data_IF_768597768190
#
_entry.id   IF_768597768190
#
_cell.length_a   1.000
_cell.length_b   1.000
_cell.length_c   1.000
_cell.angle_alpha   90.00
_cell.angle_beta   90.00
_cell.angle_gamma   90.00
#
_symmetry.space_group_name_H-M   'P 1'
#
loop_
_entity.id
_entity.type
_entity.pdbx_description
1 polymer ?
#
# COMPACT_ATOMS: atom_id res chain seq x y z
N UNK A 1 6.81 -0.03 -76.05
CA UNK A 1 8.16 -1.00 -76.20
C UNK A 1 8.02 -1.79 -74.25
N UNK A 2 8.39 -2.97 -74.33
CA UNK A 2 9.03 -3.44 -73.06
C UNK A 2 8.86 -2.75 -71.74
N UNK A 3 7.72 -3.61 -71.08
CA UNK A 3 8.13 -4.60 -69.33
C UNK A 3 9.12 -4.24 -68.80
N UNK A 4 8.84 -4.25 -67.25
CA UNK A 4 9.68 -5.00 -66.29
C UNK A 4 9.05 -4.63 -65.33
N UNK A 5 8.11 -5.36 -64.20
CA UNK A 5 8.77 -6.42 -63.29
C UNK A 5 9.27 -5.76 -62.11
N UNK A 6 8.50 -5.82 -60.90
CA UNK A 6 7.91 -6.78 -60.24
C UNK A 6 8.13 -6.79 -58.36
N UNK A 7 6.91 -7.30 -57.67
CA UNK A 7 7.16 -6.99 -56.41
C UNK A 7 5.36 -7.91 -56.02
N UNK A 8 5.40 -9.04 -55.44
CA UNK A 8 4.17 -10.04 -55.37
C UNK A 8 3.46 -9.62 -53.76
N UNK A 9 2.32 -10.10 -54.05
CA UNK A 9 1.73 -10.92 -53.56
C UNK A 9 2.31 -11.43 -51.91
N UNK A 10 1.75 -11.42 -50.98
CA UNK A 10 0.36 -12.41 -50.79
C UNK A 10 -0.40 -11.91 -49.63
N UNK A 11 -1.66 -11.72 -49.54
CA UNK A 11 -2.65 -12.31 -48.67
C UNK A 11 -2.71 -12.68 -47.55
N UNK A 12 -3.80 -12.02 -46.47
CA UNK A 12 -4.78 -12.74 -45.74
C UNK A 12 -3.86 -13.36 -44.43
N UNK A 13 -4.36 -12.55 -43.50
CA UNK A 13 -5.59 -13.84 -42.51
C UNK A 13 -6.67 -12.48 -41.83
N UNK A 14 -7.84 -12.29 -42.12
CA UNK A 14 -8.11 -11.79 -41.28
C UNK A 14 -8.57 -12.45 -40.01
N UNK A 15 -7.94 -11.77 -38.83
CA UNK A 15 -8.48 -12.01 -37.03
C UNK A 15 -8.90 -10.67 -36.85
N UNK A 16 -10.58 -11.14 -37.03
CA UNK A 16 -11.42 -10.29 -35.51
C UNK A 16 -11.22 -10.82 -34.82
N UNK A 17 -9.91 -9.92 -33.60
CA UNK A 17 -9.56 -10.05 -32.25
C UNK A 17 -11.07 -8.68 -31.95
N UNK A 18 -11.74 -10.00 -31.40
CA UNK A 18 -13.47 -9.76 -30.60
C UNK A 18 -12.55 -9.59 -29.06
N UNK A 19 -12.15 -7.92 -29.23
CA UNK A 19 -11.76 -7.61 -28.21
C UNK A 19 -13.17 -7.21 -27.23
N UNK A 20 -13.34 -7.95 -26.66
CA UNK A 20 -14.33 -7.78 -25.36
C UNK A 20 -14.20 -6.56 -24.71
N UNK A 21 -14.87 -5.90 -25.29
CA UNK A 21 -14.16 -4.49 -24.05
C UNK A 21 -15.40 -4.64 -22.85
N UNK A 22 -14.86 -5.62 -22.22
CA UNK A 22 -15.82 -5.80 -20.43
C UNK A 22 -15.65 -4.63 -19.94
N UNK A 23 -16.70 -3.42 -19.79
CA UNK A 23 -16.84 -2.51 -19.29
C UNK A 23 -17.30 -3.41 -18.02
N UNK A 24 -16.28 -3.60 -16.76
CA UNK A 24 -16.46 -3.84 -15.57
C UNK A 24 -17.65 -3.28 -15.23
N UNK A 25 -18.37 -3.82 -14.33
CA UNK A 25 -19.69 -3.27 -13.43
C UNK A 25 -19.09 -2.49 -12.13
N UNK A 26 -18.82 -1.24 -12.39
CA UNK A 26 -18.77 0.11 -11.32
C UNK A 26 -19.74 -0.88 -10.12
N UNK A 27 -18.62 -1.25 -9.78
CA UNK A 27 -19.00 -2.08 -7.96
C UNK A 27 -18.94 -0.72 -7.67
N UNK A 28 -19.71 -0.35 -6.49
CA UNK A 28 -19.45 0.89 -5.36
C UNK A 28 -18.12 0.08 -4.58
N UNK A 29 -17.24 0.96 -4.19
CA UNK A 29 -16.08 0.81 -3.20
C UNK A 29 -16.84 0.09 -1.92
N UNK A 30 -16.30 -1.39 -1.20
CA UNK A 30 -16.84 -1.43 0.40
C UNK A 30 -16.05 -0.27 0.75
N UNK A 31 -16.61 0.42 1.73
CA UNK A 31 -16.20 1.12 2.84
C UNK A 31 -14.88 0.81 3.17
N UNK A 32 -14.64 -0.47 3.45
CA UNK A 32 -13.38 -0.64 4.00
C UNK A 32 -12.25 0.39 2.94
N UNK A 33 -12.71 -0.61 1.55
CA UNK A 33 -11.30 0.43 0.76
C UNK A 33 -11.63 1.68 0.36
N UNK A 34 -12.82 2.51 0.65
CA UNK A 34 -13.19 3.97 0.76
C UNK A 34 -12.34 4.38 2.04
N UNK A 35 -12.16 3.74 3.09
CA UNK A 35 -11.28 4.10 3.91
C UNK A 35 -9.81 4.15 3.85
N UNK A 36 -9.24 3.11 2.89
CA UNK A 36 -7.61 2.82 2.46
C UNK A 36 -7.76 3.65 1.36
N UNK A 37 -8.59 4.17 0.83
CA UNK A 37 -7.97 4.98 -0.20
C UNK A 37 -7.78 6.75 0.52
N UNK A 38 -8.78 7.11 1.61
CA UNK A 38 -8.09 7.51 2.37
C UNK A 38 -7.65 8.10 3.11
N UNK A 39 -6.98 6.87 3.28
CA UNK A 39 -5.11 6.53 4.44
C UNK A 39 -4.30 6.93 3.16
N UNK A 40 -4.46 6.08 2.01
CA UNK A 40 -3.61 6.65 0.63
C UNK A 40 -3.22 7.95 0.66
N UNK A 41 -4.80 8.90 0.73
CA UNK A 41 -4.49 10.31 0.33
C UNK A 41 -3.76 11.08 1.53
N UNK A 42 -4.30 10.70 2.91
CA UNK A 42 -3.10 11.23 4.05
C UNK A 42 -1.73 10.98 3.57
N UNK A 43 -1.37 9.61 4.01
CA UNK A 43 0.37 9.29 3.66
C UNK A 43 0.69 10.66 2.19
N UNK A 44 0.10 10.29 0.61
CA UNK A 44 0.45 11.47 0.10
C UNK A 44 0.55 13.03 0.36
N UNK A 45 -0.40 12.96 1.16
CA UNK A 45 0.23 14.31 1.81
C UNK A 45 1.23 14.52 2.94
N UNK A 46 1.46 13.73 3.84
CA UNK A 46 2.65 13.37 4.57
C UNK A 46 3.90 13.03 3.31
N UNK A 47 3.81 13.12 2.44
CA UNK A 47 5.02 13.00 1.48
C UNK A 47 5.37 11.27 1.55
N UNK A 48 4.76 10.37 1.98
CA UNK A 48 4.75 9.22 1.95
C UNK A 48 5.13 8.44 0.80
N UNK A 49 6.06 7.80 0.11
CA UNK A 49 6.34 7.12 -1.12
C UNK A 49 5.75 6.11 -0.91
N UNK A 50 4.32 6.06 -1.38
CA UNK A 50 3.38 4.89 -1.31
C UNK A 50 4.08 4.13 -3.04
N UNK A 51 4.31 2.51 -2.61
CA UNK A 51 4.82 1.98 -3.71
C UNK A 51 3.27 1.02 -4.06
N UNK A 52 2.83 0.15 -2.74
CA UNK A 52 1.55 -0.43 -2.93
C UNK A 52 0.82 -0.11 -1.58
N UNK A 53 -0.54 -0.13 -1.35
CA UNK A 53 -0.99 -0.22 -0.34
C UNK A 53 -2.91 -1.08 -0.95
N UNK A 54 -2.65 -2.26 -0.09
CA UNK A 54 -3.54 -3.07 -0.31
C UNK A 54 -4.26 -3.27 0.55
N UNK A 55 -6.16 -3.05 0.68
CA UNK A 55 -6.84 -3.49 1.75
C UNK A 55 -7.16 -4.69 1.89
N UNK A 56 -6.88 -6.09 2.87
CA UNK A 56 -7.24 -6.94 2.52
C UNK A 56 -8.37 -7.34 3.68
N UNK A 57 -9.91 -6.99 3.46
CA UNK A 57 -10.71 -7.31 3.61
C UNK A 57 -11.35 -8.67 4.36
N UNK A 58 -11.31 -9.23 4.06
CA UNK A 58 -11.44 -11.03 4.39
C UNK A 58 -10.19 -11.10 5.92
N UNK A 59 -9.42 -10.32 5.87
CA UNK A 59 -7.90 -10.27 6.94
C UNK A 59 -8.31 -9.53 7.61
N UNK A 60 -9.01 -8.49 7.64
CA UNK A 60 -9.60 -6.80 8.31
C UNK A 60 -7.66 -6.09 8.48
N UNK A 61 -6.87 -6.71 7.43
CA UNK A 61 -5.43 -6.26 7.16
C UNK A 61 -5.48 -5.21 5.90
N UNK A 62 -4.18 -4.03 6.22
CA UNK A 62 -4.09 -3.42 5.38
C UNK A 62 -2.41 -3.86 4.91
N UNK A 63 -2.29 -4.01 3.70
CA UNK A 63 -0.46 -4.16 3.04
C UNK A 63 -0.10 -2.93 2.53
N UNK A 64 0.42 -2.35 3.17
CA UNK A 64 1.71 -1.39 2.78
C UNK A 64 2.84 -1.47 2.16
N UNK A 65 3.32 -1.27 0.92
CA UNK A 65 4.70 -0.78 0.86
C UNK A 65 5.08 0.58 0.59
N UNK A 66 6.27 1.32 1.20
CA UNK A 66 6.59 2.42 0.91
C UNK A 66 8.41 2.86 0.56
N UNK A 67 9.00 3.84 -0.50
CA UNK A 67 10.15 4.23 -0.06
C UNK A 67 10.06 4.89 0.96
N UNK A 68 11.23 4.96 2.36
CA UNK A 68 11.55 5.64 3.53
C UNK A 68 12.71 6.78 1.91
N UNK A 69 12.05 8.12 2.73
CA UNK A 69 12.65 9.46 2.58
C UNK A 69 14.09 9.72 3.28
N UNK A 70 14.72 8.55 4.50
CA UNK A 70 15.77 8.74 5.22
C UNK A 70 16.37 7.75 4.89
N UNK A 71 18.02 8.10 4.62
CA UNK A 71 18.76 7.12 4.58
C UNK A 71 19.47 5.70 5.44
N UNK A 72 19.03 5.83 6.44
CA UNK A 72 19.46 5.24 7.59
C UNK A 72 18.15 4.45 8.18
N UNK A 73 18.50 3.25 8.29
CA UNK A 73 17.29 2.62 9.27
C UNK A 73 16.68 2.76 10.63
N UNK A 74 18.08 3.51 10.80
CA UNK A 74 17.52 4.25 12.80
C UNK A 74 16.47 5.12 12.32
N UNK A 75 16.44 6.17 11.44
CA UNK A 75 16.04 7.42 11.15
C UNK A 75 14.48 6.98 10.65
N UNK A 76 13.92 6.18 10.27
CA UNK A 76 12.78 5.70 9.71
C UNK A 76 11.56 5.79 10.58
N UNK A 77 11.65 5.65 11.77
CA UNK A 77 11.29 5.92 13.36
C UNK A 77 10.04 6.91 13.28
N UNK A 78 10.52 8.12 12.61
CA UNK A 78 9.35 9.49 12.15
C UNK A 78 8.44 8.74 11.52
N UNK A 79 9.01 8.46 9.99
CA UNK A 79 7.90 8.06 8.95
C UNK A 79 6.93 6.92 9.58
N UNK A 80 7.67 5.91 10.48
CA UNK A 80 6.34 5.15 11.13
C UNK A 80 5.71 5.53 12.30
N UNK A 81 6.03 6.53 13.11
CA UNK A 81 5.04 7.21 13.82
C UNK A 81 4.10 8.07 12.69
N UNK A 82 4.18 8.76 11.92
CA UNK A 82 2.95 9.76 10.69
C UNK A 82 2.43 8.53 9.90
N UNK A 83 2.70 7.12 9.77
CA UNK A 83 1.64 6.22 8.98
C UNK A 83 1.15 5.77 9.90
N UNK A 84 1.46 4.95 11.01
CA UNK A 84 0.91 4.66 12.37
C UNK A 84 -0.25 5.47 12.97
N UNK A 85 0.33 6.55 13.06
CA UNK A 85 -1.02 7.82 13.54
C UNK A 85 -1.86 7.80 12.57
N UNK A 86 -1.93 7.84 11.42
CA UNK A 86 -2.94 8.44 9.99
C UNK A 86 -3.46 6.53 9.92
N UNK A 87 -3.22 5.77 10.86
CA UNK A 87 -3.74 3.96 10.77
C UNK A 87 -4.62 4.51 12.12
N UNK A 88 -3.62 5.00 12.90
CA UNK A 88 -4.99 4.95 13.93
C UNK A 88 -6.25 5.59 14.03
N UNK A 89 -5.89 7.38 13.28
CA UNK A 89 -7.08 8.09 12.73
C UNK A 89 -7.85 7.73 12.48
N UNK A 90 -7.61 6.84 11.23
CA UNK A 90 -8.87 6.29 10.14
C UNK A 90 -9.82 5.37 11.06
N UNK A 91 -8.77 4.33 12.31
CA UNK A 91 -9.75 3.42 13.05
C UNK A 91 -10.44 3.94 13.86
N UNK A 92 -10.11 5.36 14.81
CA UNK A 92 -10.91 5.87 15.59
C UNK A 92 -11.99 6.69 14.61
N UNK A 93 -11.86 6.88 13.06
CA UNK A 93 -13.49 7.25 12.63
C UNK A 93 -13.73 5.94 12.02
N UNK A 94 -13.72 4.80 12.25
CA UNK A 94 -14.34 3.84 12.00
C UNK A 94 -14.31 2.80 10.92
N UNK A 95 -12.88 3.21 10.99
CA UNK A 95 -12.27 1.84 9.87
C UNK A 95 -12.14 0.44 10.36
N UNK A 96 -12.58 -0.41 10.01
CA UNK A 96 -12.43 -1.74 10.50
C UNK A 96 -11.45 -2.69 10.18
N UNK A 97 -9.76 -1.85 10.00
CA UNK A 97 -9.05 -2.61 9.81
C UNK A 97 -8.26 -2.71 11.35
N UNK A 98 -8.16 -4.47 11.45
CA UNK A 98 -7.35 -4.72 12.73
C UNK A 98 -5.78 -4.49 12.70
N UNK A 99 -5.07 -4.49 11.70
CA UNK A 99 -3.85 -3.98 11.59
C UNK A 99 -3.04 -4.27 10.33
N UNK A 100 -2.16 -2.92 10.20
CA UNK A 100 -1.48 -2.92 9.07
C UNK A 100 -0.42 -3.27 9.28
N UNK A 101 0.10 -3.72 7.89
CA UNK A 101 1.59 -4.02 7.77
C UNK A 101 2.23 -3.64 6.98
N UNK A 102 3.18 -3.18 7.18
CA UNK A 102 3.94 -2.29 6.33
C UNK A 102 5.74 -3.30 6.10
N UNK A 103 5.84 -2.74 4.79
CA UNK A 103 7.76 -2.83 4.01
C UNK A 103 7.96 -1.43 3.70
N UNK A 104 8.85 -1.18 4.59
CA UNK A 104 10.03 0.18 4.30
C UNK A 104 10.68 -0.40 3.65
N UNK A 105 11.07 0.68 2.24
CA UNK A 105 12.16 0.44 0.89
C UNK A 105 13.18 1.17 1.58
N UNK A 106 14.16 0.89 1.07
CA UNK A 106 15.69 1.99 1.08
C UNK A 106 15.55 2.54 -0.80
N UNK A 107 15.58 1.86 -1.43
CA UNK A 107 15.27 2.05 -2.39
C UNK A 107 14.05 0.80 -3.75
N UNK A 108 13.72 0.82 -4.76
CA UNK A 108 12.73 0.52 -5.20
C UNK A 108 13.25 -1.20 -5.40
N UNK A 109 14.62 -1.28 -5.48
CA UNK A 109 14.96 -2.44 -5.55
C UNK A 109 16.26 -3.04 -3.77
N UNK A 110 15.48 -2.33 -2.79
CA UNK A 110 16.37 -2.94 -1.16
C UNK A 110 15.23 -2.49 -0.49
N UNK A 111 15.54 -3.20 0.55
CA UNK A 111 14.43 -3.37 1.68
C UNK A 111 15.04 -2.78 2.76
N UNK A 112 14.64 -2.10 3.37
CA UNK A 112 15.04 -1.62 5.07
C UNK A 112 14.63 -2.93 6.36
N UNK A 113 13.34 -2.63 6.35
CA UNK A 113 12.90 -3.80 6.89
C UNK A 113 10.98 -4.10 6.86
N UNK A 114 10.48 -4.67 7.68
CA UNK A 114 9.27 -5.18 7.94
C UNK A 114 8.58 -4.41 9.36
N UNK A 115 7.26 -3.87 9.66
CA UNK A 115 6.94 -3.71 10.77
C UNK A 115 5.56 -3.40 10.97
N UNK A 116 5.04 -3.36 11.89
CA UNK A 116 3.03 -3.55 12.04
C UNK A 116 2.52 -2.50 12.97
N UNK A 117 1.44 -2.21 12.64
CA UNK A 117 0.54 -2.05 14.14
C UNK A 117 -0.51 -2.61 14.18
N UNK A 118 -1.36 -2.66 15.75
CA UNK A 118 -2.42 -3.18 15.83
C UNK A 118 -3.82 -2.20 16.43
N UNK A 119 -4.72 -2.37 15.58
CA UNK A 119 -6.08 -1.56 16.36
C UNK A 119 -6.07 -1.74 17.86
N UNK A 120 -6.36 -3.03 17.79
CA UNK A 120 -6.38 -3.25 19.52
C UNK A 120 -5.36 -2.16 20.66
N UNK A 121 -4.14 -2.08 20.06
CA UNK A 121 -3.14 -0.92 20.98
C UNK A 121 -3.97 0.11 20.92
N UNK A 122 -4.52 0.81 19.95
CA UNK A 122 -5.09 1.95 20.01
C UNK A 122 -6.67 2.52 20.94
N UNK A 123 -6.78 1.06 20.93
CA UNK A 123 -8.17 0.75 21.53
C UNK A 123 -7.69 0.31 23.46
N UNK A 124 -6.34 0.20 23.42
CA UNK A 124 -5.94 -0.02 25.20
C UNK A 124 -5.22 1.82 24.92
N UNK A 125 -5.34 2.23 24.33
CA UNK A 125 -4.74 4.04 24.35
C UNK A 125 -6.06 4.02 24.40
N UNK A 126 -7.08 4.25 24.16
CA UNK A 126 -8.06 4.99 24.27
C UNK A 126 -9.22 4.89 25.34
N UNK A 127 -9.16 3.55 25.98
CA UNK A 127 -9.23 3.54 27.76
C UNK A 127 -8.81 3.66 28.73
N UNK A 128 -7.35 4.25 28.23
CA UNK A 128 -6.58 4.49 28.93
C UNK A 128 -5.77 3.86 29.97
N UNK A 129 -5.31 2.29 29.02
CA UNK A 129 -4.32 1.02 30.04
C UNK A 129 -3.06 1.56 29.51
N UNK A 130 -2.52 1.84 28.34
CA UNK A 130 -1.43 2.35 27.90
C UNK A 130 -1.28 4.11 27.82
N UNK A 131 -0.50 4.48 27.69
CA UNK A 131 -0.16 5.85 27.46
C UNK A 131 0.30 6.15 25.85
N UNK A 132 -0.12 7.42 25.21
CA UNK A 132 0.65 7.87 23.91
C UNK A 132 1.81 7.37 23.73
N UNK A 133 2.78 7.51 24.24
CA UNK A 133 4.21 7.04 24.34
C UNK A 133 4.74 5.38 24.24
N UNK A 134 3.83 4.65 25.15
CA UNK A 134 3.73 3.41 25.17
C UNK A 134 3.37 3.04 24.13
N UNK A 135 2.26 3.78 23.11
CA UNK A 135 1.56 3.11 22.01
C UNK A 135 2.59 3.01 20.97
N UNK A 136 3.45 4.56 20.52
CA UNK A 136 4.13 4.73 19.53
C UNK A 136 5.44 3.70 19.90
N UNK A 137 5.97 3.14 20.96
CA UNK A 137 7.36 2.29 21.36
C UNK A 137 6.42 1.01 20.99
N UNK A 138 5.27 0.59 21.12
CA UNK A 138 4.50 -0.70 20.77
C UNK A 138 4.88 -0.70 19.27
N UNK A 139 4.50 0.24 18.53
CA UNK A 139 4.54 0.31 17.07
C UNK A 139 6.30 0.14 16.38
N UNK A 140 6.99 0.87 17.51
CA UNK A 140 8.62 0.62 16.96
C UNK A 140 9.17 -0.57 17.25
N UNK A 141 8.96 -1.36 18.29
CA UNK A 141 8.87 -2.02 18.80
C UNK A 141 8.97 -2.92 17.55
N UNK A 142 8.15 -3.29 16.97
CA UNK A 142 8.03 -4.21 16.09
C UNK A 142 8.53 -3.93 14.28
N UNK A 143 9.12 -3.28 14.21
CA UNK A 143 10.64 -2.78 12.96
C UNK A 143 11.64 -3.79 13.32
N UNK A 144 11.85 -4.69 12.17
CA UNK A 144 12.48 -6.06 12.48
C UNK A 144 13.13 -5.55 10.74
N UNK A 145 14.26 -5.56 10.68
CA UNK A 145 15.05 -5.68 9.26
C UNK A 145 15.02 -6.63 8.69
N UNK A 146 15.07 -6.61 7.21
CA UNK A 146 15.50 -7.52 6.03
C UNK A 146 16.45 -8.66 6.46
N UNK A 147 17.43 -8.66 7.00
CA UNK A 147 18.38 -9.56 7.48
C UNK A 147 17.78 -10.10 8.27
N UNK A 148 17.11 -10.07 9.48
CA UNK A 148 16.29 -10.75 10.63
C UNK A 148 15.56 -11.45 10.20
N UNK A 149 14.35 -11.39 8.39
CA UNK A 149 13.20 -11.60 8.25
C UNK A 149 13.10 -12.99 8.25
#
# INVERSE_FOLDING_TARGET
>A
MVVGTAGCTQESETEVSTQTQTTLPTRTPSPYVEQADEFRSFLQQEEISIVELLPQPPANAVELTYVSNEDQYEEVGGEIGTIAGGFFNRVANGWEAERLNAVVMDSPESRFGTWYAKSSWFEEYRDGEISSNELSLKVLNTLSRAEDA
#
